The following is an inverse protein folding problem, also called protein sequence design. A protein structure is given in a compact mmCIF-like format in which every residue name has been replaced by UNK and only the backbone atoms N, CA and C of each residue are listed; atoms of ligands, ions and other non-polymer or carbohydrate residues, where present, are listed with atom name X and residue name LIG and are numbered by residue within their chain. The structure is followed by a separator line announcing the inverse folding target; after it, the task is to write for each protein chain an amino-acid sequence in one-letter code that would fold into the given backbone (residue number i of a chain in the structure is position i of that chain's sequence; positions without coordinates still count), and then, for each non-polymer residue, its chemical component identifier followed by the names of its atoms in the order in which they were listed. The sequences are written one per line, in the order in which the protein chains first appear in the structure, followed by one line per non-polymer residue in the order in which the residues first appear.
data_IF_658198530210
#
_entry.id   IF_658198530210
#
_cell.length_a   1.000
_cell.length_b   1.000
_cell.length_c   1.000
_cell.angle_alpha   90.00
_cell.angle_beta   90.00
_cell.angle_gamma   90.00
#
_symmetry.space_group_name_H-M   'P 1'
#
loop_
_entity.id
_entity.type
_entity.pdbx_description
1 polymer ?
#
# COMPACT_ATOMS: atom_id res chain seq x y z
N UNK A 1 5.68 -17.48 12.64
CA UNK A 1 6.60 -16.50 12.01
C UNK A 1 7.64 -16.70 11.06
N UNK A 2 7.86 -16.30 9.92
CA UNK A 2 8.83 -16.17 8.67
C UNK A 2 10.27 -15.81 9.66
N UNK A 3 11.53 -16.76 9.36
CA UNK A 3 12.42 -16.29 9.42
C UNK A 3 13.22 -15.76 8.58
N UNK A 4 14.00 -14.70 8.62
CA UNK A 4 14.85 -14.12 8.12
C UNK A 4 16.35 -14.11 7.81
N UNK A 5 16.64 -14.23 6.64
CA UNK A 5 18.67 -14.51 7.21
C UNK A 5 19.24 -13.01 7.09
N UNK A 6 18.49 -11.54 6.95
CA UNK A 6 18.94 -10.30 7.02
C UNK A 6 17.90 -9.19 7.06
N UNK A 7 17.94 -8.25 7.45
CA UNK A 7 17.58 -6.89 7.62
C UNK A 7 16.90 -6.36 5.75
N UNK A 8 17.78 -6.68 4.70
CA UNK A 8 17.32 -6.36 3.34
C UNK A 8 16.32 -7.12 3.34
N UNK A 9 16.42 -8.85 3.42
CA UNK A 9 15.46 -9.79 3.08
C UNK A 9 13.84 -9.65 4.06
N UNK A 10 14.07 -8.88 5.24
CA UNK A 10 12.92 -8.51 5.90
C UNK A 10 12.14 -7.19 5.14
N UNK A 11 12.85 -6.65 5.09
CA UNK A 11 12.57 -4.98 4.20
C UNK A 11 12.31 -5.85 2.86
N UNK A 12 12.61 -6.08 2.02
CA UNK A 12 11.91 -6.70 0.62
C UNK A 12 10.66 -7.25 1.30
N UNK A 13 10.42 -8.97 1.73
CA UNK A 13 9.50 -9.15 2.19
C UNK A 13 8.27 -7.94 3.01
N UNK A 14 8.48 -6.94 4.00
CA UNK A 14 7.73 -5.93 3.83
C UNK A 14 7.10 -5.03 2.96
N UNK A 15 7.93 -4.70 1.91
CA UNK A 15 7.68 -3.69 0.93
C UNK A 15 7.03 -4.66 -0.48
N UNK A 16 7.19 -5.97 -0.53
CA UNK A 16 6.50 -7.39 -1.12
C UNK A 16 4.78 -6.95 -0.89
N UNK A 17 4.66 -7.08 0.47
CA UNK A 17 3.33 -7.20 1.17
C UNK A 17 2.71 -5.63 1.05
N UNK A 18 3.55 -4.62 1.24
CA UNK A 18 2.95 -3.62 0.83
C UNK A 18 2.17 -3.39 -0.43
N UNK A 19 2.84 -3.88 -1.06
CA UNK A 19 2.71 -3.41 -2.73
C UNK A 19 1.60 -4.18 -3.02
N UNK A 20 1.58 -5.41 -2.37
CA UNK A 20 -0.04 -6.56 -2.61
C UNK A 20 -1.25 -5.96 -2.26
N UNK A 21 -1.11 -5.70 -1.12
CA UNK A 21 -2.09 -5.05 -0.28
C UNK A 21 -2.47 -3.76 -1.13
N UNK A 22 -1.53 -2.89 -1.67
CA UNK A 22 -2.19 -1.83 -2.50
C UNK A 22 -2.88 -2.12 -3.47
N UNK A 23 -2.30 -3.21 -4.52
CA UNK A 23 -2.67 -3.31 -5.64
C UNK A 23 -4.12 -4.18 -5.77
N UNK A 24 -4.18 -5.06 -4.37
CA UNK A 24 -5.03 -5.80 -4.33
C UNK A 24 -6.23 -4.91 -4.42
N UNK A 25 -7.41 -5.36 -4.88
CA UNK A 25 -9.15 -4.78 -4.68
C UNK A 25 -9.34 -4.99 -3.33
N UNK A 26 -9.75 -4.61 -2.18
CA UNK A 26 -10.60 -4.39 -1.43
C UNK A 26 -11.59 -5.15 -1.79
N UNK A 27 -11.79 -6.61 -1.13
CA UNK A 27 -13.20 -7.65 -0.73
C UNK A 27 -12.82 -8.55 -2.24
N UNK A 28 -11.66 -8.86 -2.46
CA UNK A 28 -11.36 -9.93 -4.01
C UNK A 28 -10.58 -10.87 -3.11
N UNK A 29 -10.22 -10.70 -2.10
CA UNK A 29 -9.10 -11.92 -1.37
C UNK A 29 -9.88 -12.69 -0.49
N UNK A 30 -9.99 -14.02 -0.60
CA UNK A 30 -10.66 -14.91 0.31
C UNK A 30 -9.90 -15.05 1.52
N UNK A 31 -10.15 -15.24 2.83
CA UNK A 31 -11.62 -15.10 3.78
C UNK A 31 -11.41 -13.67 3.93
N UNK A 32 -10.66 -13.28 3.78
CA UNK A 32 -10.50 -11.35 4.48
C UNK A 32 -10.82 -10.66 3.29
N UNK A 33 -12.57 -9.97 3.27
CA UNK A 33 -12.87 -9.34 2.80
C UNK A 33 -12.29 -7.96 2.76
N UNK A 34 -11.84 -7.51 4.11
CA UNK A 34 -11.00 -6.38 4.51
C UNK A 34 -9.30 -6.05 4.24
N UNK A 35 -8.86 -6.99 3.35
CA UNK A 35 -7.83 -7.27 2.44
C UNK A 35 -8.09 -6.51 0.70
N UNK A 36 -7.08 -5.51 1.12
CA UNK A 36 -6.83 -4.79 -0.38
C UNK A 36 -7.14 -3.09 -0.08
N UNK A 37 -7.34 -2.31 -1.26
CA UNK A 37 -7.41 -0.80 -1.40
C UNK A 37 -8.14 -1.06 -1.86
N UNK A 38 -8.75 0.37 -1.88
CA UNK A 38 -9.91 1.10 -2.84
C UNK A 38 -10.10 2.22 -4.07
N UNK A 39 -8.27 2.22 -4.20
CA UNK A 39 -7.58 3.01 -4.81
C UNK A 39 -8.14 2.92 -6.30
N UNK A 40 -8.57 2.23 -6.69
CA UNK A 40 -9.54 1.96 -8.30
C UNK A 40 -10.48 2.45 -7.83
N UNK A 41 -11.07 2.52 -6.65
CA UNK A 41 -12.50 3.44 -6.99
C UNK A 41 -12.26 5.09 -6.91
N UNK A 42 -11.42 5.76 -6.78
CA UNK A 42 -11.07 7.14 -6.18
C UNK A 42 -11.41 7.77 -7.81
N UNK A 43 -12.53 8.43 -7.73
CA UNK A 43 -12.85 9.29 -8.76
C UNK A 43 -13.28 10.77 -8.49
N UNK A 44 -13.22 11.36 -7.36
CA UNK A 44 -13.66 12.66 -6.74
C UNK A 44 -12.42 13.32 -6.15
N UNK A 45 -12.58 14.53 -6.60
CA UNK A 45 -11.21 15.52 -5.84
C UNK A 45 -11.31 16.01 -4.25
N UNK A 46 -10.57 16.16 -3.92
CA UNK A 46 -9.02 16.08 -3.91
C UNK A 46 -8.27 14.42 -4.06
N UNK A 47 -8.29 14.05 -5.07
CA UNK A 47 -7.38 12.63 -5.82
C UNK A 47 -6.54 12.20 -4.69
N UNK A 48 -5.76 12.56 -4.70
CA UNK A 48 -4.63 12.47 -3.74
C UNK A 48 -4.59 12.00 -2.58
N UNK A 49 -5.43 12.67 -1.97
CA UNK A 49 -5.95 12.94 -0.29
C UNK A 49 -6.63 11.43 0.08
N UNK A 50 -7.81 10.96 -1.18
CA UNK A 50 -8.42 10.20 -1.04
C UNK A 50 -7.53 8.59 -1.21
N UNK A 51 -6.81 8.98 -2.19
CA UNK A 51 -5.22 7.90 -2.48
C UNK A 51 -4.96 7.24 -1.30
N UNK A 52 -4.41 8.46 -0.40
CA UNK A 52 -3.72 8.43 0.76
C UNK A 52 -4.54 7.61 2.27
N UNK A 53 -5.57 8.12 1.91
CA UNK A 53 -6.63 7.14 2.88
C UNK A 53 -7.10 6.01 2.65
N UNK A 54 -7.12 5.46 1.20
CA UNK A 54 -7.35 4.06 0.68
C UNK A 54 -6.34 3.67 1.52
N UNK A 55 -4.94 3.85 1.08
CA UNK A 55 -3.59 2.95 0.80
C UNK A 55 -3.24 3.28 2.40
N UNK A 56 -3.97 3.97 3.54
CA UNK A 56 -4.00 4.00 5.03
C UNK A 56 -4.79 3.20 5.23
N UNK A 57 -5.79 2.69 4.87
CA UNK A 57 -7.03 1.53 5.28
C UNK A 57 -6.61 0.24 4.87
N UNK A 58 -6.03 0.51 3.89
CA UNK A 58 -5.51 -0.87 3.53
C UNK A 58 -4.00 -1.56 4.52
N UNK A 59 -3.33 -0.71 4.58
CA UNK A 59 -1.89 -1.23 5.49
C UNK A 59 -2.66 -0.75 6.85
N UNK A 60 -3.98 -0.87 7.05
CA UNK A 60 -4.04 -0.47 8.93
C UNK A 60 -3.68 -2.26 9.47
N UNK A 61 -3.50 -2.03 10.96
CA UNK A 61 -2.95 -2.83 11.15
C UNK A 61 -2.07 -4.05 10.70
N UNK A 62 -1.16 -3.53 9.84
CA UNK A 62 -0.03 -4.16 9.40
C UNK A 62 1.06 -3.39 10.36
N UNK A 63 1.92 -3.97 10.70
CA UNK A 63 3.37 -3.16 11.72
C UNK A 63 4.77 -2.66 10.80
N UNK A 64 4.74 -1.10 11.23
CA UNK A 64 5.88 -0.65 10.67
C UNK A 64 6.30 -0.13 9.17
N UNK A 65 4.77 0.02 8.50
CA UNK A 65 3.93 0.18 7.23
C UNK A 65 3.50 1.48 7.18
N UNK A 66 3.94 2.52 6.71
CA UNK A 66 2.76 4.36 6.78
C UNK A 66 2.70 4.61 5.84
N UNK A 67 1.86 4.78 4.74
CA UNK A 67 1.59 5.61 3.56
C UNK A 67 1.61 6.98 4.37
N UNK A 68 2.81 7.47 3.19
CA UNK A 68 2.95 8.87 3.96
C UNK A 68 2.51 9.82 2.90
N UNK A 69 2.83 9.79 1.50
CA UNK A 69 2.61 11.05 -0.02
C UNK A 69 1.40 10.09 -0.44
N UNK A 70 0.56 10.62 -1.11
CA UNK A 70 0.04 10.15 -2.55
C UNK A 70 0.13 11.01 -3.48
N UNK A 71 0.24 10.15 -4.82
CA UNK A 71 0.57 11.32 -5.99
C UNK A 71 -0.40 10.70 -7.35
N UNK A 72 -1.35 11.29 -7.90
CA UNK A 72 -1.62 11.00 -9.19
C UNK A 72 -0.76 10.98 -10.24
N UNK A 73 -0.73 9.80 -10.64
CA UNK A 73 0.01 9.34 -12.40
C UNK A 73 -0.95 9.45 -13.26
N UNK A 74 -0.49 9.37 -14.66
CA UNK A 74 -1.47 8.79 -15.53
C UNK A 74 -1.88 7.63 -15.68
N UNK A 75 -1.51 7.20 -15.48
CA UNK A 75 -2.26 5.76 -15.36
C UNK A 75 -2.65 4.99 -13.86
N UNK A 76 -2.71 5.95 -12.50
CA UNK A 76 -3.11 5.30 -11.05
C UNK A 76 -2.21 6.24 -9.90
N UNK A 77 -1.81 5.96 -9.23
CA UNK A 77 -1.60 6.71 -8.09
C UNK A 77 0.19 6.24 -7.46
N UNK A 78 1.08 7.09 -7.14
CA UNK A 78 2.20 6.69 -6.88
C UNK A 78 2.40 6.45 -5.25
N UNK A 79 2.43 6.05 -4.34
CA UNK A 79 2.15 5.89 -3.12
C UNK A 79 3.61 6.01 -2.42
N UNK A 80 3.78 6.88 -1.55
CA UNK A 80 4.98 6.69 -1.00
C UNK A 80 4.49 6.52 0.60
N UNK A 81 5.66 5.10 1.20
CA UNK A 81 5.42 4.35 2.13
C UNK A 81 6.80 4.29 2.76
N UNK A 82 6.21 5.00 4.26
CA UNK A 82 7.91 4.68 5.40
C UNK A 82 7.90 3.39 5.70
N UNK A 83 8.69 2.27 5.78
CA UNK A 83 9.22 0.98 6.09
C UNK A 83 10.36 1.08 7.20
N UNK A 84 10.17 0.77 7.90
CA UNK A 84 11.53 0.64 9.15
C UNK A 84 12.17 2.33 9.07
N UNK A 85 11.54 3.32 8.77
CA UNK A 85 12.12 4.62 8.92
C UNK A 85 12.72 5.10 7.65
N UNK A 86 12.72 4.47 6.59
CA UNK A 86 13.17 4.66 5.00
C UNK A 86 12.00 4.55 3.86
N UNK A 87 11.55 6.01 3.52
CA UNK A 87 10.95 5.91 2.37
C UNK A 87 11.10 5.23 1.21
N UNK A 88 10.05 4.80 0.61
CA UNK A 88 10.23 3.30 -0.71
C UNK A 88 8.72 4.01 -1.32
N UNK A 89 9.10 3.86 -3.05
CA UNK A 89 7.53 4.50 -3.46
C UNK A 89 7.44 3.16 -4.04
N UNK A 90 5.75 2.69 -3.76
CA UNK A 90 4.96 2.27 -4.32
C UNK A 90 4.10 2.56 -5.60
N UNK A 91 4.24 1.88 -6.86
CA UNK A 91 3.75 2.95 -8.04
C UNK A 91 2.61 1.59 -8.14
N UNK A 92 1.08 2.14 -8.19
CA UNK A 92 -0.26 1.00 -8.43
C UNK A 92 -0.50 1.60 -10.03
N UNK A 93 -0.68 1.11 -11.13
CA UNK A 93 -2.02 0.99 -12.16
C UNK A 93 -3.32 0.77 -11.70
N UNK A 94 -4.24 1.82 -11.84
CA UNK A 94 -5.42 2.41 -12.16
C UNK A 94 -6.19 1.73 -13.31
#
# INVERSE_FOLDING_TARGET
MPVFNSENEYESFLLANTARALKTHRGDFYPQCDYGSNLYKITKKPENLYALCAAAQALCGENGMFPVCAEKTETGYAITVLINGAERLVSISV
#
